data_IF_953135046218
#
_entry.id   IF_953135046218
#
_cell.length_a   1.000
_cell.length_b   1.000
_cell.length_c   1.000
_cell.angle_alpha   90.00
_cell.angle_beta   90.00
_cell.angle_gamma   90.00
#
_symmetry.space_group_name_H-M   'P 1'
#
loop_
_entity.id
_entity.type
_entity.pdbx_description
1 polymer ?
#
# COMPACT_ATOMS: atom_id res chain seq x y z
N UNK A 1 1.64 -10.07 13.21
CA UNK A 1 2.84 -10.94 12.47
C UNK A 1 4.17 -9.96 13.53
N UNK A 2 4.98 -11.62 13.93
CA UNK A 2 6.13 -10.75 14.51
C UNK A 2 7.34 -11.53 13.64
N UNK A 3 8.65 -10.59 13.36
CA UNK A 3 9.88 -11.16 12.55
C UNK A 3 9.58 -11.58 11.45
N UNK A 4 9.46 -10.06 10.74
CA UNK A 4 9.53 -9.82 9.36
C UNK A 4 9.82 -8.17 9.19
N UNK A 5 11.10 -7.58 8.81
CA UNK A 5 11.15 -6.60 8.48
C UNK A 5 10.41 -5.40 7.51
N UNK A 6 9.74 -5.83 6.41
CA UNK A 6 9.26 -5.44 5.75
C UNK A 6 7.95 -6.41 5.17
N UNK A 7 6.76 -5.31 4.40
CA UNK A 7 5.39 -6.37 4.07
C UNK A 7 5.45 -5.74 2.85
N UNK A 8 4.92 -6.18 1.39
CA UNK A 8 4.55 -5.91 -0.04
C UNK A 8 3.68 -6.53 -0.39
N UNK A 9 2.81 -5.62 -0.50
CA UNK A 9 1.19 -6.47 -0.78
C UNK A 9 0.96 -5.87 -2.20
N UNK A 10 0.38 -6.49 -3.20
CA UNK A 10 -0.21 -6.41 -4.43
C UNK A 10 -2.03 -6.96 -4.69
N UNK A 11 -2.68 -5.93 -4.38
CA UNK A 11 -4.15 -6.73 -4.25
C UNK A 11 -4.80 -6.57 -5.33
N UNK A 12 -5.85 -6.82 -6.22
CA UNK A 12 -6.77 -6.87 -7.18
C UNK A 12 -7.41 -5.51 -6.70
N UNK A 13 -8.27 -4.86 -7.62
CA UNK A 13 -8.75 -3.26 -7.69
C UNK A 13 -9.52 -3.09 -6.50
N UNK A 14 -10.01 -4.28 -6.12
CA UNK A 14 -10.80 -3.85 -4.75
C UNK A 14 -9.58 -3.59 -3.47
N UNK A 15 -8.83 -3.82 -3.80
CA UNK A 15 -8.27 -3.16 -2.70
C UNK A 15 -7.42 -4.30 -1.54
N UNK A 16 -6.88 -3.62 -0.53
CA UNK A 16 -6.51 -4.15 0.20
C UNK A 16 -7.18 -4.54 1.89
N UNK A 17 -7.89 -3.66 2.07
CA UNK A 17 -8.66 -2.78 3.48
C UNK A 17 -8.19 -3.95 4.23
N UNK A 18 -8.66 -5.81 4.52
CA UNK A 18 -8.54 -5.67 5.73
C UNK A 18 -6.94 -6.29 6.19
N UNK A 19 -5.98 -6.60 5.03
CA UNK A 19 -4.68 -6.92 4.68
C UNK A 19 -4.11 -5.58 5.25
N UNK A 20 -4.61 -4.54 5.17
CA UNK A 20 -4.34 -2.78 5.60
C UNK A 20 -4.64 -2.96 7.16
N UNK A 21 -5.37 -3.75 7.61
CA UNK A 21 -6.09 -3.49 9.00
C UNK A 21 -4.83 -4.69 9.70
N UNK A 22 -4.39 -5.57 9.42
CA UNK A 22 -3.47 -6.59 9.91
C UNK A 22 -2.01 -6.05 9.73
N UNK A 23 -1.80 -5.65 8.84
CA UNK A 23 -0.66 -5.16 8.80
C UNK A 23 -0.30 -3.14 9.83
N UNK A 24 -1.21 -2.27 9.96
CA UNK A 24 -1.68 -1.57 11.24
C UNK A 24 -1.34 -2.03 12.59
N UNK A 25 -1.91 -2.79 12.50
CA UNK A 25 -1.36 -4.15 14.03
C UNK A 25 -0.23 -4.55 14.05
N UNK A 26 0.19 -4.83 13.26
CA UNK A 26 1.69 -5.53 13.16
C UNK A 26 2.76 -4.89 14.02
N UNK A 27 3.69 -5.50 13.97
CA UNK A 27 5.82 -5.28 14.26
C UNK A 27 6.35 -4.37 12.96
N UNK A 28 5.91 -4.72 12.28
CA UNK A 28 6.61 -4.05 10.77
C UNK A 28 6.74 -2.50 10.31
N UNK A 29 8.57 -2.18 10.68
CA UNK A 29 8.28 -0.84 10.34
C UNK A 29 8.59 -0.36 9.11
N UNK A 30 8.17 -1.13 7.89
CA UNK A 30 8.38 -0.78 6.30
C UNK A 30 7.14 -1.80 5.76
N UNK A 31 6.25 -0.97 4.61
CA UNK A 31 5.47 -1.41 3.75
C UNK A 31 5.46 -0.62 2.70
N UNK A 32 5.25 -1.55 1.78
CA UNK A 32 5.32 -1.43 0.35
C UNK A 32 3.72 -2.15 -0.17
N UNK A 33 3.08 -0.65 -0.44
CA UNK A 33 1.43 -1.34 -1.19
C UNK A 33 1.72 -0.81 -3.05
N UNK A 34 1.81 -2.24 -3.61
CA UNK A 34 1.00 -1.78 -5.13
C UNK A 34 -0.21 -1.92 -5.41
N UNK A 35 -1.03 -0.95 -6.47
CA UNK A 35 -2.21 -0.84 -6.76
C UNK A 35 -2.58 -0.39 -8.44
N UNK A 36 -3.40 -0.79 -8.56
CA UNK A 36 -4.24 -0.53 -9.78
C UNK A 36 -5.28 0.17 -10.13
N UNK A 37 -5.36 0.88 -8.67
CA UNK A 37 -6.77 1.27 -8.39
C UNK A 37 -6.07 2.88 -7.25
N UNK A 38 -6.10 3.99 -7.78
CA UNK A 38 -5.34 4.96 -6.90
C UNK A 38 -6.51 5.05 -5.51
N UNK A 39 -8.20 5.22 -6.00
CA UNK A 39 -9.08 5.34 -5.02
C UNK A 39 -9.14 4.12 -3.51
N UNK A 40 -8.72 2.79 -4.06
CA UNK A 40 -8.91 1.79 -2.67
C UNK A 40 -7.62 1.97 -2.57
N UNK A 41 -6.43 1.85 -3.25
CA UNK A 41 -5.06 2.84 -2.60
C UNK A 41 -4.87 3.73 -1.17
N UNK A 42 -6.06 4.53 -1.62
CA UNK A 42 -5.68 5.95 -0.58
C UNK A 42 -6.99 5.53 0.42
N UNK A 43 -7.53 4.45 0.42
CA UNK A 43 -8.38 4.38 1.70
C UNK A 43 -7.51 3.14 2.22
N UNK A 44 -6.73 2.33 1.84
CA UNK A 44 -5.63 1.31 2.45
C UNK A 44 -4.58 2.10 3.18
N UNK A 45 -4.35 2.97 2.09
CA UNK A 45 -2.87 4.02 2.81
C UNK A 45 -3.31 4.97 3.88
N UNK A 46 -4.14 5.60 3.77
CA UNK A 46 -5.05 5.53 5.25
C UNK A 46 -5.70 4.75 6.54
N UNK A 47 -5.77 3.75 6.20
CA UNK A 47 -5.76 3.07 7.45
C UNK A 47 -4.21 2.63 8.13
N UNK A 48 -2.82 2.42 7.05
CA UNK A 48 -1.63 3.02 7.43
C UNK A 48 -0.95 3.98 8.23
N UNK A 49 -1.81 4.98 7.85
CA UNK A 49 -0.92 6.46 8.06
C UNK A 49 -1.85 6.26 9.80
N UNK A 50 -3.51 6.07 9.28
CA UNK A 50 -4.04 6.21 10.63
C UNK A 50 -3.10 5.60 12.14
N UNK A 51 -2.72 3.86 11.59
CA UNK A 51 -1.97 3.64 12.51
C UNK A 51 -0.47 4.13 12.79
N UNK A 52 0.23 5.33 12.30
CA UNK A 52 1.57 5.65 12.39
C UNK A 52 2.29 5.40 11.73
N UNK A 53 2.44 4.82 10.28
CA UNK A 53 3.16 5.00 9.22
C UNK A 53 2.85 6.09 8.67
N UNK A 54 4.04 6.33 8.22
CA UNK A 54 4.19 7.86 7.60
C UNK A 54 4.36 7.23 5.92
N UNK A 55 3.58 7.95 4.78
CA UNK A 55 3.86 7.50 3.69
C UNK A 55 4.60 8.64 2.60
N UNK A 56 5.85 7.86 2.48
CA UNK A 56 7.40 8.12 2.31
C UNK A 56 7.29 8.96 0.99
N UNK A 57 6.60 8.06 0.64
CA UNK A 57 6.99 8.02 -1.68
C UNK A 57 5.76 7.23 -2.22
N UNK A 58 5.39 8.17 -3.34
CA UNK A 58 4.15 7.43 -4.15
C UNK A 58 4.61 7.27 -5.38
N UNK A 59 4.79 6.31 -6.70
CA UNK A 59 5.40 6.53 -8.08
C UNK A 59 4.29 5.99 -8.48
N UNK A 60 4.10 6.55 -9.22
CA UNK A 60 2.65 5.88 -10.83
C UNK A 60 3.99 5.37 -11.29
N UNK A 61 3.48 4.42 -12.15
CA UNK A 61 3.80 3.38 -13.41
C UNK A 61 2.58 3.21 -14.10
N UNK A 62 3.42 3.59 -15.57
CA UNK A 62 2.32 3.58 -16.84
C UNK A 62 2.63 2.12 -17.56
N UNK A 63 2.18 1.24 -16.68
CA UNK A 63 2.61 -0.49 -16.61
C UNK A 63 1.48 -0.56 -18.28
N UNK A 64 0.23 0.05 -18.12
CA UNK A 64 -0.58 -0.49 -19.36
C UNK A 64 -0.57 0.86 -20.40
N UNK A 65 0.22 1.25 -21.90
CA UNK A 65 1.09 1.92 -22.34
C UNK A 65 -0.90 2.16 -23.47
N UNK A 66 -1.38 3.34 -23.74
CA UNK A 66 -2.42 3.76 -24.88
C UNK A 66 -4.01 3.41 -23.76
N UNK A 67 -3.67 3.09 -22.63
CA UNK A 67 -4.89 2.56 -21.92
C UNK A 67 -4.87 3.75 -20.39
N UNK A 68 -6.41 3.99 -20.14
CA UNK A 68 -6.27 4.95 -18.62
C UNK A 68 -5.89 4.19 -17.62
N UNK A 69 -5.18 3.04 -17.74
CA UNK A 69 -5.02 2.41 -16.06
C UNK A 69 -3.89 3.12 -15.93
N UNK A 70 -3.60 3.15 -14.62
CA UNK A 70 -2.12 3.49 -14.01
C UNK A 70 -1.99 2.37 -12.45
N UNK A 71 -0.57 1.78 -13.06
CA UNK A 71 -0.16 1.50 -11.09
C UNK A 71 0.56 2.38 -10.71
N UNK A 72 0.48 2.35 -9.56
CA UNK A 72 1.23 3.08 -8.40
C UNK A 72 2.40 1.89 -7.84
N UNK A 73 2.81 2.79 -6.84
CA UNK A 73 3.88 1.94 -5.75
C UNK A 73 3.75 3.26 -4.31
N UNK A 74 3.58 2.65 -3.30
CA UNK A 74 3.54 3.47 -2.08
C UNK A 74 4.35 2.89 -0.55
N UNK A 75 5.35 3.60 -0.73
CA UNK A 75 6.27 3.21 0.40
C UNK A 75 6.05 3.74 1.48
N UNK A 76 6.34 2.93 2.63
CA UNK A 76 5.97 3.09 4.23
C UNK A 76 6.58 2.74 5.12
N UNK A 77 6.92 4.08 6.29
CA UNK A 77 7.97 3.50 7.15
C UNK A 77 6.91 4.23 8.24
N UNK A 78 7.75 3.50 9.63
CA UNK A 78 6.83 3.68 11.03
C UNK A 78 8.18 4.00 11.88
#
# INVERSE_FOLDING_TARGET
MKGFDAIVFDPPRAGAEAQAAEIARSGVARAVAVSCNPQTFVRDAKILVNAGFSLDRVTPIDQFLWSAHVELVGVFSR
#
